data_IF_726010241279
#
_entry.id   IF_726010241279
#
_cell.length_a   1.000
_cell.length_b   1.000
_cell.length_c   1.000
_cell.angle_alpha   90.00
_cell.angle_beta   90.00
_cell.angle_gamma   90.00
#
_symmetry.space_group_name_H-M   'P 1'
#
loop_
_entity.id
_entity.type
_entity.pdbx_description
1 polymer ?
#
# COMPACT_ATOMS: atom_id res chain seq x y z
N UNK A 1 18.38 6.22 -3.38
CA UNK A 1 18.71 6.06 -5.23
C UNK A 1 18.14 4.65 -5.77
N UNK A 2 16.78 4.43 -6.00
CA UNK A 2 16.76 3.42 -6.82
C UNK A 2 16.29 2.92 -7.95
N UNK A 3 16.29 2.33 -9.12
CA UNK A 3 16.52 1.89 -10.33
C UNK A 3 15.74 1.07 -10.26
N UNK A 4 14.18 2.43 -11.13
CA UNK A 4 12.91 2.17 -11.73
C UNK A 4 12.32 0.75 -12.69
N UNK A 5 11.74 0.06 -12.88
CA UNK A 5 11.49 -1.08 -13.93
C UNK A 5 10.71 -0.19 -15.02
N UNK A 6 10.69 -0.58 -16.21
CA UNK A 6 10.98 -0.01 -17.61
C UNK A 6 10.97 1.37 -18.03
N UNK A 7 12.12 1.44 -17.88
CA UNK A 7 12.55 3.26 -17.94
C UNK A 7 11.75 4.29 -17.32
N UNK A 8 10.82 3.78 -16.43
CA UNK A 8 9.89 5.04 -15.26
C UNK A 8 10.36 5.30 -13.77
N UNK A 9 11.35 6.76 -13.56
CA UNK A 9 12.51 6.32 -12.73
C UNK A 9 11.84 6.15 -11.59
N UNK A 10 11.40 5.23 -11.53
CA UNK A 10 10.61 5.59 -9.73
C UNK A 10 8.99 4.20 -9.30
N UNK A 11 9.30 3.37 -10.09
CA UNK A 11 8.19 2.32 -10.21
C UNK A 11 8.92 1.03 -9.44
N UNK A 12 8.09 0.53 -8.17
CA UNK A 12 8.33 -0.49 -8.17
C UNK A 12 7.85 -1.78 -8.31
N UNK A 13 7.79 -3.04 -8.74
CA UNK A 13 6.94 -4.20 -9.04
C UNK A 13 7.30 -5.23 -8.13
N UNK A 14 6.05 -5.58 -7.75
CA UNK A 14 5.87 -6.89 -7.07
C UNK A 14 6.01 -7.95 -8.10
N UNK A 15 6.54 -8.69 -8.37
CA UNK A 15 6.93 -9.88 -9.10
C UNK A 15 6.93 -11.11 -7.97
N UNK A 16 6.11 -11.93 -7.86
CA UNK A 16 6.45 -13.23 -7.65
C UNK A 16 5.22 -13.92 -6.68
N UNK A 17 5.61 -15.17 -6.18
CA UNK A 17 4.49 -15.99 -5.45
C UNK A 17 4.19 -15.39 -3.85
N UNK A 18 2.93 -14.60 -3.57
CA UNK A 18 2.28 -14.33 -2.29
C UNK A 18 1.47 -15.78 -2.00
N UNK A 19 2.25 -16.25 -0.76
CA UNK A 19 1.50 -17.06 -0.15
C UNK A 19 0.83 -16.37 0.30
N UNK A 20 -0.06 -15.41 0.76
CA UNK A 20 -0.98 -14.78 1.84
C UNK A 20 -1.06 -13.03 0.95
N UNK A 21 -2.59 -12.47 1.25
CA UNK A 21 -2.44 -11.12 1.09
C UNK A 21 -1.85 -10.11 1.79
N UNK A 22 -0.98 -10.39 2.92
CA UNK A 22 -0.66 -9.36 3.68
C UNK A 22 1.09 -9.48 3.68
N UNK A 23 1.26 -9.45 2.38
CA UNK A 23 2.31 -10.47 2.04
C UNK A 23 2.70 -9.48 1.21
N UNK A 24 3.09 -7.83 1.44
CA UNK A 24 3.05 -6.98 0.16
C UNK A 24 4.69 -6.60 0.27
N UNK A 25 4.88 -5.37 -0.54
CA UNK A 25 5.98 -4.28 -0.52
C UNK A 25 6.04 -3.71 1.17
N UNK A 26 7.27 -2.85 1.54
CA UNK A 26 7.23 -2.21 2.69
C UNK A 26 8.37 -1.36 3.26
N UNK A 27 7.87 -0.28 3.97
CA UNK A 27 8.87 0.59 3.72
C UNK A 27 9.04 1.02 4.93
N UNK A 28 9.82 1.30 5.44
CA UNK A 28 9.82 2.25 6.88
C UNK A 28 9.73 3.52 6.83
N UNK A 29 8.76 4.27 7.16
CA UNK A 29 8.82 5.78 7.18
C UNK A 29 9.48 6.51 8.48
N UNK A 30 9.67 7.75 8.26
CA UNK A 30 10.27 8.67 9.09
C UNK A 30 9.11 9.20 10.28
N UNK A 31 9.13 9.19 11.39
CA UNK A 31 8.22 8.97 12.52
C UNK A 31 8.06 10.50 13.37
N UNK A 32 9.92 10.98 12.90
CA UNK A 32 9.63 12.38 13.51
C UNK A 32 8.36 13.19 13.02
N UNK A 33 7.97 13.11 12.25
CA UNK A 33 7.02 13.84 11.44
C UNK A 33 5.38 13.70 11.71
N UNK A 34 5.52 11.99 12.59
CA UNK A 34 3.97 11.41 12.90
C UNK A 34 3.34 11.95 14.12
N UNK A 35 3.34 13.07 14.22
CA UNK A 35 2.52 13.60 15.55
C UNK A 35 1.01 13.66 15.47
N UNK A 36 0.57 13.07 16.96
CA UNK A 36 -0.70 13.23 17.63
C UNK A 36 -1.46 13.86 16.19
N UNK A 37 -2.92 14.02 16.16
CA UNK A 37 -3.89 14.69 15.32
C UNK A 37 -3.19 15.25 14.20
N UNK A 38 -2.15 14.88 13.46
CA UNK A 38 -1.62 15.06 12.51
C UNK A 38 -2.72 14.20 11.32
N UNK A 39 -2.49 14.87 10.09
CA UNK A 39 -3.37 14.03 9.01
C UNK A 39 -2.50 13.91 8.20
N UNK A 40 -2.72 13.19 7.28
CA UNK A 40 -1.23 12.43 6.05
C UNK A 40 -2.22 11.95 4.83
N UNK A 41 -2.15 12.49 3.63
CA UNK A 41 -2.58 12.08 2.57
C UNK A 41 -1.56 11.06 1.96
N UNK A 42 -1.79 10.38 1.79
CA UNK A 42 -0.82 9.07 1.31
C UNK A 42 -1.96 8.74 0.14
N UNK A 43 -0.72 9.13 -1.02
CA UNK A 43 -0.91 8.87 -2.67
C UNK A 43 0.03 7.85 -3.63
N UNK A 44 -0.75 7.15 -4.15
CA UNK A 44 0.41 6.53 -5.01
C UNK A 44 -0.73 5.95 -6.67
N UNK A 45 0.17 5.58 -7.40
CA UNK A 45 -0.76 5.19 -8.48
C UNK A 45 -0.48 3.84 -8.47
N UNK A 46 -0.91 2.89 -9.68
CA UNK A 46 -0.89 1.33 -9.49
C UNK A 46 -1.23 0.63 -10.69
N UNK A 47 -0.69 -0.39 -11.15
CA UNK A 47 -1.29 -1.47 -12.15
C UNK A 47 -1.36 -2.43 -11.45
N UNK A 48 -2.33 -3.54 -12.38
CA UNK A 48 -2.98 -4.60 -11.42
C UNK A 48 -3.19 -5.60 -13.28
N UNK A 49 -2.69 -6.97 -12.61
CA UNK A 49 -2.35 -8.22 -13.74
C UNK A 49 -2.41 -9.62 -12.92
N UNK A 50 -2.30 -10.40 -13.55
CA UNK A 50 -2.53 -11.87 -13.18
C UNK A 50 -1.12 -12.20 -13.11
N UNK A 51 -0.93 -13.67 -12.22
CA UNK A 51 0.83 -14.43 -12.50
C UNK A 51 0.69 -14.44 -13.80
N UNK A 52 0.33 -14.63 -14.66
CA UNK A 52 0.73 -14.81 -15.76
C UNK A 52 1.26 -13.13 -16.60
N UNK A 53 1.16 -11.95 -16.34
CA UNK A 53 1.39 -10.78 -16.50
C UNK A 53 -0.15 -10.67 -17.58
N UNK A 54 -1.06 -10.77 -17.71
CA UNK A 54 -1.85 -10.02 -18.16
C UNK A 54 -2.70 -9.11 -17.57
N UNK A 55 -2.96 -8.01 -18.13
CA UNK A 55 -3.81 -6.86 -17.45
C UNK A 55 -4.68 -6.56 -17.89
N UNK A 56 -5.62 -7.65 -18.28
CA UNK A 56 -7.01 -7.42 -18.44
C UNK A 56 -8.04 -7.94 -17.71
N UNK A 57 -7.52 -7.51 -15.69
CA UNK A 57 -7.90 -7.92 -14.47
C UNK A 57 -8.75 -6.79 -13.99
N UNK A 58 -9.75 -7.01 -13.36
CA UNK A 58 -10.33 -5.90 -12.38
C UNK A 58 -9.98 -6.75 -11.06
N UNK A 59 -9.98 -5.50 -10.11
CA UNK A 59 -9.93 -5.01 -8.42
C UNK A 59 -10.85 -4.65 -8.06
N UNK A 60 -11.48 -4.82 -6.91
CA UNK A 60 -12.13 -4.33 -6.17
C UNK A 60 -11.42 -3.05 -5.10
N UNK A 61 -11.50 -1.62 -5.63
CA UNK A 61 -10.90 -0.77 -4.67
C UNK A 61 -11.50 -0.55 -3.28
N UNK A 62 -12.64 -0.86 -3.10
CA UNK A 62 -13.58 -0.97 -1.88
C UNK A 62 -13.62 -1.75 -1.08
N UNK A 63 -13.05 -2.57 -1.16
CA UNK A 63 -13.75 -3.90 -0.21
C UNK A 63 -11.83 -4.69 -0.29
N UNK A 64 -10.84 -4.90 0.51
CA UNK A 64 -9.52 -5.18 1.04
C UNK A 64 -9.74 -6.77 1.43
N UNK A 65 -10.80 -6.63 1.33
CA UNK A 65 -10.73 -8.59 2.05
C UNK A 65 -11.72 -9.35 0.50
N UNK A 66 -12.28 -8.66 -0.56
CA UNK A 66 -12.66 -9.04 -1.65
C UNK A 66 -11.48 -10.28 -2.43
N UNK A 67 -12.55 -11.25 -3.21
CA UNK A 67 -11.42 -12.19 -3.60
C UNK A 67 -10.36 -11.39 -4.54
N UNK A 68 -10.99 -10.40 -5.51
CA UNK A 68 -9.71 -9.50 -6.20
C UNK A 68 -9.81 -8.04 -5.73
N UNK A 69 -9.38 -7.69 -4.43
CA UNK A 69 -8.53 -6.57 -3.90
C UNK A 69 -7.78 -6.13 -4.22
N UNK A 70 -7.97 -5.00 -4.57
CA UNK A 70 -7.00 -3.78 -5.09
C UNK A 70 -5.63 -3.75 -4.04
N UNK A 71 -4.51 -3.31 -4.48
CA UNK A 71 -3.48 -3.24 -3.71
C UNK A 71 -4.13 -1.72 -2.65
N UNK A 72 -3.57 -2.11 -1.20
CA UNK A 72 -4.34 -0.91 -0.67
C UNK A 72 -3.13 -0.39 0.41
N UNK A 73 -2.91 0.96 1.28
CA UNK A 73 -1.82 1.02 1.99
C UNK A 73 -2.34 0.45 3.18
N UNK A 74 -1.28 0.24 4.34
CA UNK A 74 -1.50 -0.11 5.72
C UNK A 74 -0.66 0.47 6.52
N UNK A 75 -0.26 0.66 7.80
CA UNK A 75 0.78 1.60 8.01
C UNK A 75 0.65 1.05 9.65
N UNK A 76 1.98 0.49 9.87
CA UNK A 76 2.16 -0.48 11.40
C UNK A 76 2.97 0.63 12.05
N UNK A 77 2.94 0.65 13.57
CA UNK A 77 3.68 1.40 14.47
C UNK A 77 4.14 0.16 15.23
N UNK A 78 5.41 0.34 15.99
CA UNK A 78 5.87 -0.22 17.09
C UNK A 78 7.57 -0.19 17.65
N UNK A 79 7.36 -0.02 18.59
CA UNK A 79 8.40 -0.10 19.48
C UNK A 79 9.75 -1.50 19.14
N UNK A 80 11.15 -1.30 18.81
CA UNK A 80 11.62 -2.58 18.57
C UNK A 80 11.53 -3.15 19.90
N UNK A 81 11.74 -4.23 20.36
CA UNK A 81 11.64 -4.92 21.11
C UNK A 81 10.19 -5.20 22.02
N UNK A 82 9.18 -4.63 21.45
CA UNK A 82 7.80 -5.04 22.41
C UNK A 82 7.45 -5.84 21.41
N UNK A 83 6.37 -6.46 21.77
CA UNK A 83 5.96 -7.49 21.14
C UNK A 83 4.59 -7.02 20.62
N UNK A 84 3.87 -5.55 21.11
CA UNK A 84 2.64 -4.72 21.00
C UNK A 84 2.93 -4.22 19.37
N UNK A 85 1.98 -4.10 19.17
CA UNK A 85 2.09 -3.36 17.45
C UNK A 85 0.48 -2.64 17.51
N UNK A 86 0.88 -1.64 17.08
CA UNK A 86 -0.45 -0.60 16.27
C UNK A 86 -0.86 -0.98 14.83
N UNK A 87 -1.79 -0.85 14.68
CA UNK A 87 -2.01 -1.43 12.97
C UNK A 87 -3.21 0.06 12.85
N UNK A 88 -3.23 0.80 11.73
CA UNK A 88 -3.92 1.02 10.47
C UNK A 88 -4.99 0.18 10.35
N UNK A 89 -4.44 -0.99 9.99
CA UNK A 89 -5.53 -2.05 9.37
C UNK A 89 -5.41 -1.74 7.70
N UNK A 90 -5.98 -2.27 7.23
CA UNK A 90 -6.18 -1.89 5.46
C UNK A 90 -7.02 -0.86 5.12
N UNK A 91 -6.19 0.24 4.98
CA UNK A 91 -6.67 1.68 4.05
C UNK A 91 -7.54 1.69 3.08
N UNK A 92 -8.77 1.64 2.85
CA UNK A 92 -9.40 1.77 2.31
C UNK A 92 -9.61 2.80 0.75
N UNK A 93 -9.50 2.47 -0.45
CA UNK A 93 -9.10 3.71 -0.99
C UNK A 93 -10.39 5.04 -1.43
N UNK A 94 -9.41 5.41 -1.24
CA UNK A 94 -10.55 6.88 -1.01
C UNK A 94 -10.92 7.52 -2.87
N UNK A 95 -10.28 7.11 -3.46
CA UNK A 95 -10.19 7.44 -4.99
C UNK A 95 -12.12 6.81 -5.61
N UNK A 96 -12.59 7.69 -5.77
CA UNK A 96 -13.64 7.41 -6.44
C UNK A 96 -13.86 7.43 -8.09
N UNK A 97 -13.12 7.21 -8.87
CA UNK A 97 -12.68 7.59 -10.23
C UNK A 97 -12.38 5.97 -10.78
N UNK A 98 -13.04 5.86 -11.35
CA UNK A 98 -13.01 4.49 -12.50
C UNK A 98 -11.81 4.03 -12.29
N UNK A 99 -12.34 2.60 -12.40
CA UNK A 99 -10.78 1.24 -12.54
C UNK A 99 -10.45 1.73 -14.04
N UNK A 100 -9.41 1.28 -14.11
CA UNK A 100 -8.70 1.39 -15.65
C UNK A 100 -7.99 0.25 -15.88
N UNK A 101 -8.43 -0.62 -16.31
CA UNK A 101 -8.32 -2.05 -16.85
C UNK A 101 -6.90 -1.60 -17.78
N UNK A 102 -5.83 -2.51 -17.27
CA UNK A 102 -4.52 -2.30 -17.90
C UNK A 102 -3.89 -1.02 -17.77
N UNK A 103 -4.64 -0.07 -16.77
CA UNK A 103 -4.18 1.08 -16.92
C UNK A 103 -3.47 1.58 -15.50
N UNK A 104 -2.97 2.83 -15.04
CA UNK A 104 -2.63 3.46 -13.67
C UNK A 104 -3.67 3.49 -12.75
N UNK A 105 -4.17 3.34 -12.05
CA UNK A 105 -5.15 3.51 -11.29
C UNK A 105 -4.54 4.33 -10.11
N UNK A 106 -5.44 5.35 -9.62
CA UNK A 106 -4.81 5.95 -8.31
C UNK A 106 -5.14 5.60 -6.70
N UNK A 107 -4.49 5.76 -6.22
CA UNK A 107 -4.32 5.11 -4.82
C UNK A 107 -4.08 5.91 -4.07
N UNK A 108 -5.65 6.25 -3.09
CA UNK A 108 -5.66 7.66 -1.97
C UNK A 108 -5.85 7.17 -0.93
N UNK A 109 -5.41 7.64 0.38
CA UNK A 109 -5.91 7.60 1.87
C UNK A 109 -5.78 8.46 2.82
N UNK A 110 -6.45 9.15 3.65
CA UNK A 110 -6.07 10.37 4.55
C UNK A 110 -5.74 9.00 5.98
N UNK A 111 -4.52 9.09 6.69
CA UNK A 111 -4.14 8.76 7.64
C UNK A 111 -4.11 9.82 9.02
N UNK A 112 -4.87 9.65 9.86
CA UNK A 112 -5.10 10.37 11.08
C UNK A 112 -4.37 9.42 12.09
N UNK A 113 -3.34 10.16 12.05
CA UNK A 113 -2.38 9.93 13.78
C UNK A 113 -2.96 10.19 14.91
N UNK A 114 -3.19 8.94 15.67
CA UNK A 114 -3.46 8.84 17.05
C UNK A 114 -2.42 9.01 17.89
N UNK A 115 -2.70 9.49 19.01
CA UNK A 115 -1.70 9.63 19.98
C UNK A 115 -1.38 8.07 20.72
N UNK A 116 -1.75 7.18 20.30
CA UNK A 116 -1.16 5.58 20.37
C UNK A 116 -0.36 5.25 19.36
N UNK A 117 -0.66 5.85 18.59
CA UNK A 117 0.66 5.42 16.70
C UNK A 117 1.50 6.34 17.23
N UNK A 118 1.53 8.01 18.13
CA UNK A 118 2.49 8.76 17.75
C UNK A 118 3.48 8.29 19.08
N UNK A 119 2.71 7.37 19.80
CA UNK A 119 4.09 6.82 21.10
C UNK A 119 4.98 5.85 20.69
N UNK A 120 4.72 5.24 19.34
CA UNK A 120 5.73 4.32 18.71
C UNK A 120 7.03 4.92 18.06
N UNK A 121 8.32 4.00 18.07
CA UNK A 121 9.03 4.62 17.74
C UNK A 121 9.74 4.24 16.42
N UNK A 122 8.87 3.45 15.69
CA UNK A 122 8.57 3.25 14.50
C UNK A 122 7.27 2.92 13.73
N UNK A 123 7.34 3.62 12.43
CA UNK A 123 6.64 3.09 11.66
C UNK A 123 6.75 2.76 9.74
N UNK A 124 6.22 1.53 10.01
CA UNK A 124 6.04 0.82 8.47
C UNK A 124 4.79 0.78 7.56
N UNK A 125 4.95 1.90 6.46
CA UNK A 125 4.25 1.20 5.04
C UNK A 125 4.08 0.52 4.41
N UNK A 126 2.98 -0.55 4.16
CA UNK A 126 2.82 -1.44 3.56
C UNK A 126 2.02 -1.22 2.78
N UNK A 127 2.01 -1.94 1.09
CA UNK A 127 1.21 -2.44 0.23
C UNK A 127 0.39 -3.44 0.12
N UNK A 128 -0.55 -3.96 0.88
CA UNK A 128 -0.79 -5.17 1.00
C UNK A 128 -2.73 -5.46 0.16
N UNK A 129 -3.27 -6.66 0.68
CA UNK A 129 -4.61 -7.05 -0.09
C UNK A 129 -4.72 -7.40 -1.77
N UNK A 130 -3.49 -7.54 -1.70
CA UNK A 130 -3.55 -8.42 -3.18
C UNK A 130 -3.62 -9.65 -2.94
N UNK A 131 -4.39 -10.66 -3.27
CA UNK A 131 -4.92 -12.18 -3.41
C UNK A 131 -3.55 -12.53 -3.80
N UNK A 132 -3.17 -13.98 -3.71
CA UNK A 132 -2.01 -15.05 -4.42
C UNK A 132 -2.78 -15.02 -5.50
N UNK A 133 -1.76 -14.99 -6.93
CA UNK A 133 -2.01 -15.24 -8.28
C UNK A 133 -2.20 -14.21 -8.92
N UNK A 134 -1.99 -12.96 -7.99
CA UNK A 134 -2.02 -11.53 -8.79
C UNK A 134 -1.11 -10.67 -8.44
N UNK A 135 -0.75 -9.56 -9.03
CA UNK A 135 0.68 -8.94 -8.93
C UNK A 135 0.32 -7.70 -9.16
N UNK A 136 1.07 -6.47 -8.99
CA UNK A 136 1.00 -5.45 -8.87
C UNK A 136 2.15 -4.21 -9.23
N UNK A 137 2.19 -3.64 -9.57
CA UNK A 137 3.09 -2.29 -9.94
C UNK A 137 2.70 -0.93 -9.38
N UNK A 138 3.36 -0.23 -8.52
CA UNK A 138 2.93 1.04 -7.95
C UNK A 138 3.80 1.67 -8.02
N UNK A 139 3.82 3.67 -8.23
CA UNK A 139 5.18 4.16 -8.75
C UNK A 139 4.19 5.62 -7.96
N UNK A 140 5.04 6.34 -7.84
CA UNK A 140 4.82 8.07 -7.21
C UNK A 140 3.76 7.29 -5.70
N UNK A 141 4.80 7.05 -5.04
CA UNK A 141 4.62 7.14 -3.19
C UNK A 141 4.47 7.95 -3.33
N UNK A 142 3.77 8.67 -2.25
CA UNK A 142 3.66 10.17 -1.66
C UNK A 142 2.81 10.24 -0.62
N UNK A 143 3.39 10.75 0.85
CA UNK A 143 3.18 10.80 2.18
C UNK A 143 3.53 12.56 2.42
#
# INVERSE_FOLDING_TARGET
MGLGYHNVGYAFQHIGHRSDRWRGMLQKLNTDCLVTDSVWKITAVFRYFDEHGVYEVECDKYDPKAKHSCPVFQVDFFTMGDIEFVTSGPMMNENRHDFKVGGWNRLEHTLEVTAEMASYETAWIYINSVEPGFNYEIDDVKM
#
